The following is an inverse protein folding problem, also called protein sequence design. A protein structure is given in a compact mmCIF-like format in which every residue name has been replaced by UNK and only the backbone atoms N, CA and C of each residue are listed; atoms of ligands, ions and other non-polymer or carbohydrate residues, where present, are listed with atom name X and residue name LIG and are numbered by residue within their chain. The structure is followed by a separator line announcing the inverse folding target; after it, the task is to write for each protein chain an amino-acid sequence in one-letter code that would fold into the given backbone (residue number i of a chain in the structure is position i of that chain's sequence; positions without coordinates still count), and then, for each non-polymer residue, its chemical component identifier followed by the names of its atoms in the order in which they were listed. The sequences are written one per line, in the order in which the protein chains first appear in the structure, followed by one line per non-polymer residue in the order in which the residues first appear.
data_IF_525667783360
#
_entry.id   IF_525667783360
#
_cell.length_a   1.000
_cell.length_b   1.000
_cell.length_c   1.000
_cell.angle_alpha   90.00
_cell.angle_beta   90.00
_cell.angle_gamma   90.00
#
_symmetry.space_group_name_H-M   'P 1'
#
loop_
_entity.id
_entity.type
_entity.pdbx_description
1 polymer ?
#
# COMPACT_ATOMS: atom_id res chain seq x y z
N UNK A 1 1.73 35.70 13.17
CA UNK A 1 2.71 34.56 14.09
C UNK A 1 1.44 33.78 13.88
N UNK A 2 0.66 33.06 13.75
CA UNK A 2 -0.01 31.90 14.33
C UNK A 2 0.53 31.15 13.26
N UNK A 3 0.27 31.24 11.92
CA UNK A 3 0.26 30.21 10.87
C UNK A 3 2.13 29.28 11.00
N UNK A 4 3.20 29.85 11.63
CA UNK A 4 4.46 29.60 11.39
C UNK A 4 4.67 28.06 12.57
N UNK A 5 3.67 28.09 13.68
CA UNK A 5 4.25 27.34 14.68
C UNK A 5 2.98 25.89 14.27
N UNK A 6 1.99 26.26 13.45
CA UNK A 6 1.30 25.36 12.52
C UNK A 6 1.91 24.01 11.75
N UNK A 7 2.69 25.10 10.91
CA UNK A 7 3.33 24.55 9.84
C UNK A 7 4.74 23.81 10.42
N UNK A 8 5.29 24.32 11.49
CA UNK A 8 6.21 23.58 12.11
C UNK A 8 6.01 21.71 12.57
N UNK A 9 4.84 22.03 13.45
CA UNK A 9 4.41 21.08 14.04
C UNK A 9 3.57 20.12 12.83
N UNK A 10 2.79 20.16 11.68
CA UNK A 10 3.13 19.30 10.54
C UNK A 10 4.17 19.09 9.66
N UNK A 11 5.15 19.87 10.12
CA UNK A 11 6.89 19.77 9.21
C UNK A 11 7.59 18.16 10.36
N UNK A 12 7.23 18.68 11.43
CA UNK A 12 7.78 17.38 12.39
C UNK A 12 6.84 16.10 12.32
N UNK A 13 5.16 16.24 12.36
CA UNK A 13 4.85 15.31 12.02
C UNK A 13 4.74 14.63 10.79
N UNK A 14 5.30 15.54 10.04
CA UNK A 14 5.87 14.68 8.38
C UNK A 14 6.93 13.84 8.59
N UNK A 15 7.63 14.71 9.34
CA UNK A 15 9.50 14.01 9.43
C UNK A 15 9.12 12.95 10.23
N UNK A 16 8.69 12.76 11.03
CA UNK A 16 8.23 11.22 11.79
C UNK A 16 7.25 10.25 10.66
N UNK A 17 6.17 10.75 10.11
CA UNK A 17 5.46 9.63 9.43
C UNK A 17 5.87 9.35 8.62
N UNK A 18 6.92 9.43 7.92
CA UNK A 18 7.34 8.40 6.68
C UNK A 18 8.25 7.89 6.87
N UNK A 19 7.87 6.59 6.26
CA UNK A 19 9.06 5.15 6.09
C UNK A 19 10.29 5.55 6.33
N UNK A 20 10.79 3.99 7.16
CA UNK A 20 12.47 3.82 7.20
C UNK A 20 13.20 3.29 5.81
N UNK A 21 14.16 3.96 5.75
CA UNK A 21 14.79 3.57 4.40
C UNK A 21 15.53 2.29 4.40
N UNK A 22 15.45 1.31 5.83
CA UNK A 22 15.85 0.10 5.72
C UNK A 22 14.97 -0.81 5.67
N UNK A 23 13.36 -0.01 5.76
CA UNK A 23 12.54 -0.88 5.55
C UNK A 23 11.83 -1.28 4.23
N UNK A 24 12.19 -0.04 3.40
CA UNK A 24 12.34 0.24 1.92
C UNK A 24 12.63 -0.67 1.24
N UNK A 25 14.25 -0.64 1.91
CA UNK A 25 15.04 -1.61 1.13
C UNK A 25 15.38 -3.28 1.20
N UNK A 26 14.62 -3.63 2.65
CA UNK A 26 14.03 -4.75 3.06
C UNK A 26 12.58 -5.36 2.17
N UNK A 27 12.10 -4.37 1.84
CA UNK A 27 11.08 -4.77 1.08
C UNK A 27 11.23 -5.14 -0.76
N UNK A 28 12.29 -4.44 -1.04
CA UNK A 28 12.64 -4.07 -2.59
C UNK A 28 13.59 -5.55 -2.74
N UNK A 29 14.46 -6.00 -1.88
CA UNK A 29 15.19 -7.18 -1.72
C UNK A 29 14.43 -8.72 -1.97
N UNK A 30 13.39 -8.42 -1.54
CA UNK A 30 11.88 -9.45 -1.60
C UNK A 30 11.93 -9.51 -3.08
N UNK A 31 12.71 -10.93 -3.71
CA UNK A 31 11.88 -11.33 -5.07
C UNK A 31 10.84 -12.18 -5.09
N UNK A 32 9.48 -11.41 -5.79
CA UNK A 32 7.94 -12.00 -5.70
C UNK A 32 7.79 -12.75 -6.89
N UNK A 33 7.08 -14.23 -6.81
CA UNK A 33 6.33 -14.76 -8.03
C UNK A 33 6.07 -14.26 -9.02
N UNK A 34 6.07 -13.92 -10.23
CA UNK A 34 5.33 -12.76 -11.77
C UNK A 34 3.90 -13.00 -11.11
N UNK A 35 3.36 -14.22 -10.50
CA UNK A 35 2.08 -14.16 -10.80
C UNK A 35 1.63 -14.80 -9.22
N UNK A 36 0.71 -14.04 -8.50
CA UNK A 36 0.16 -14.80 -7.16
C UNK A 36 -1.74 -15.13 -7.29
N UNK A 37 -1.75 -16.41 -7.93
CA UNK A 37 -3.13 -16.01 -8.16
C UNK A 37 -4.16 -16.21 -7.07
N UNK A 38 -3.16 -16.71 -5.86
CA UNK A 38 -3.94 -17.04 -4.29
C UNK A 38 -4.29 -15.44 -4.19
N UNK A 39 -3.70 -13.99 -4.73
CA UNK A 39 -4.25 -12.85 -4.30
C UNK A 39 -5.46 -12.37 -5.37
N UNK A 40 -5.83 -13.17 -6.44
CA UNK A 40 -6.60 -13.20 -7.46
C UNK A 40 -8.22 -13.60 -7.14
N UNK A 41 -8.20 -14.30 -5.85
CA UNK A 41 -9.91 -14.17 -5.14
C UNK A 41 -10.07 -13.97 -3.65
N UNK A 42 -11.36 -13.49 -3.74
CA UNK A 42 -12.35 -13.54 -2.75
C UNK A 42 -11.77 -13.66 -1.05
N UNK A 43 -11.68 -15.30 -1.04
CA UNK A 43 -11.18 -16.46 -0.19
C UNK A 43 -10.08 -16.08 0.40
N UNK A 44 -8.64 -15.20 -0.24
CA UNK A 44 -7.41 -14.70 0.28
C UNK A 44 -7.82 -14.44 1.84
N UNK A 45 -7.30 -14.95 2.89
CA UNK A 45 -6.83 -14.94 3.74
C UNK A 45 -5.84 -14.26 4.39
N UNK A 46 -5.66 -12.83 3.89
CA UNK A 46 -5.01 -11.43 4.54
C UNK A 46 -4.43 -11.41 5.62
N UNK A 47 -5.15 -11.80 6.39
CA UNK A 47 -5.06 -11.88 8.22
C UNK A 47 -3.56 -12.58 8.53
N UNK A 48 -3.17 -13.79 8.13
CA UNK A 48 -2.08 -14.46 7.76
C UNK A 48 -0.61 -13.87 7.54
N UNK A 49 -1.10 -13.14 6.74
CA UNK A 49 0.35 -12.32 6.40
C UNK A 49 0.78 -11.49 7.69
N UNK A 50 2.47 -11.70 7.20
CA UNK A 50 3.40 -10.94 8.03
C UNK A 50 3.44 -9.50 7.55
N UNK A 51 4.24 -8.76 8.65
CA UNK A 51 3.90 -7.71 8.56
C UNK A 51 5.21 -6.84 7.03
N UNK A 52 5.61 -8.07 7.00
CA UNK A 52 6.36 -7.56 5.74
C UNK A 52 5.76 -8.37 4.56
N UNK A 53 4.81 -9.09 4.33
CA UNK A 53 4.51 -9.54 3.15
C UNK A 53 3.28 -8.49 2.34
N UNK A 54 2.50 -8.18 3.90
CA UNK A 54 1.11 -7.22 4.07
C UNK A 54 1.55 -6.12 3.07
N UNK A 55 2.75 -5.26 3.13
CA UNK A 55 3.01 -4.32 2.31
C UNK A 55 3.92 -4.71 0.78
N UNK A 56 4.38 -5.72 0.82
CA UNK A 56 5.15 -6.17 -0.08
C UNK A 56 3.78 -6.68 -1.36
N UNK A 57 2.92 -7.08 -1.04
CA UNK A 57 1.49 -7.86 -1.74
C UNK A 57 0.23 -6.34 -2.03
N UNK A 58 0.93 -5.46 -1.06
CA UNK A 58 0.09 -4.42 -1.77
C UNK A 58 0.53 -3.40 -2.79
N UNK A 59 2.07 -3.71 -2.60
CA UNK A 59 3.25 -3.38 -3.73
C UNK A 59 2.57 -4.13 -5.34
N UNK A 60 2.83 -5.40 -5.05
CA UNK A 60 2.06 -6.38 -6.29
C UNK A 60 0.73 -6.10 -6.98
N UNK A 61 -0.15 -5.37 -5.94
CA UNK A 61 -1.81 -5.52 -6.45
C UNK A 61 -1.55 -4.38 -7.35
N UNK A 62 -1.07 -2.89 -6.38
CA UNK A 62 -0.81 -2.39 -7.56
C UNK A 62 0.01 -2.41 -9.03
N UNK A 63 1.00 -2.63 -8.23
CA UNK A 63 1.90 -3.42 -10.34
C UNK A 63 1.12 -4.20 -11.08
N UNK A 64 0.47 -5.10 -10.48
CA UNK A 64 -0.72 -5.62 -11.06
C UNK A 64 -1.46 -5.11 -11.76
N UNK A 65 -2.06 -4.30 -11.68
CA UNK A 65 -3.70 -3.05 -12.25
C UNK A 65 -2.69 -2.27 -12.51
N UNK A 66 -1.48 -1.91 -12.32
CA UNK A 66 -1.24 -0.83 -13.11
C UNK A 66 0.03 -0.33 -14.05
N UNK A 67 1.11 -1.68 -13.58
CA UNK A 67 1.81 -1.69 -14.43
C UNK A 67 1.54 -1.58 -16.49
N UNK A 68 2.05 -0.31 -16.91
CA UNK A 68 1.89 0.15 -18.24
C UNK A 68 0.70 0.71 -18.65
N UNK A 69 -0.37 0.73 -17.67
CA UNK A 69 -1.45 1.98 -17.36
C UNK A 69 -1.06 3.24 -17.25
N UNK A 70 -0.23 3.44 -16.11
CA UNK A 70 0.11 4.79 -15.31
C UNK A 70 1.92 5.08 -15.23
N UNK A 71 2.21 6.39 -15.21
CA UNK A 71 3.76 6.24 -14.98
C UNK A 71 3.46 6.30 -13.43
N UNK A 72 4.73 5.45 -12.92
CA UNK A 72 5.30 5.87 -11.46
C UNK A 72 6.26 5.49 -11.15
N UNK A 73 7.05 6.14 -10.32
CA UNK A 73 8.10 5.44 -9.39
C UNK A 73 8.33 4.29 -8.77
N UNK A 74 8.77 3.31 -8.74
CA UNK A 74 8.87 2.40 -8.57
C UNK A 74 8.93 2.41 -6.53
N UNK A 75 10.22 3.30 -6.35
CA UNK A 75 10.62 3.68 -4.90
C UNK A 75 9.68 4.88 -4.57
N UNK A 76 9.24 5.30 -5.37
CA UNK A 76 7.82 6.03 -4.57
C UNK A 76 6.67 5.17 -3.98
N UNK A 77 6.26 3.94 -4.90
CA UNK A 77 5.09 3.24 -4.74
C UNK A 77 5.67 2.79 -3.65
N UNK A 78 6.72 1.81 -3.29
CA UNK A 78 7.22 1.31 -2.11
C UNK A 78 7.27 2.65 -0.80
N UNK A 79 7.40 3.31 -1.02
CA UNK A 79 7.49 4.51 0.10
C UNK A 79 6.24 4.41 0.56
N UNK A 80 5.48 5.22 -0.64
CA UNK A 80 3.95 5.59 -0.21
C UNK A 80 3.26 4.34 0.50
N UNK A 81 3.39 2.78 0.69
CA UNK A 81 2.39 1.79 0.67
C UNK A 81 3.13 1.56 2.44
N UNK A 82 4.52 2.10 2.26
CA UNK A 82 5.07 2.05 3.99
C UNK A 82 4.54 2.85 5.07
N UNK A 83 4.49 3.86 4.26
CA UNK A 83 4.57 5.28 4.77
C UNK A 83 2.66 5.28 5.36
N UNK A 84 2.05 4.89 4.37
CA UNK A 84 0.58 4.25 4.60
C UNK A 84 0.31 3.21 5.87
N UNK A 85 0.97 2.48 5.89
CA UNK A 85 1.33 1.49 6.54
C UNK A 85 1.48 1.72 8.49
N UNK A 86 2.45 3.15 7.96
CA UNK A 86 3.04 3.76 9.36
C UNK A 86 2.09 4.12 9.98
N UNK A 87 1.49 4.92 9.24
CA UNK A 87 0.32 5.43 9.58
C UNK A 87 -1.05 5.34 10.33
N UNK A 88 -1.38 3.90 10.06
CA UNK A 88 -2.32 3.49 11.03
C UNK A 88 -2.41 3.18 12.28
N UNK A 89 -2.99 3.69 13.04
CA UNK A 89 -3.31 3.32 14.50
C UNK A 89 -2.95 1.96 15.20
N UNK A 90 -2.91 1.51 16.26
CA UNK A 90 -3.03 -0.05 17.00
C UNK A 90 -4.17 0.32 17.21
N UNK A 91 -5.05 0.04 16.66
CA UNK A 91 -6.39 -0.07 17.67
C UNK A 91 -7.33 -1.31 17.25
N UNK A 92 -8.51 -1.49 17.63
CA UNK A 92 -9.45 -2.83 16.86
C UNK A 92 -9.69 -2.01 15.86
N UNK A 93 -9.79 -3.53 14.93
CA UNK A 93 -10.20 -3.51 13.83
C UNK A 93 -9.77 -2.12 12.70
N UNK A 94 -10.49 -1.24 12.81
CA UNK A 94 -9.79 0.32 12.21
C UNK A 94 -8.45 0.32 11.75
N UNK A 95 -7.39 -0.95 11.63
CA UNK A 95 -6.07 -0.46 11.71
C UNK A 95 -5.46 -0.82 10.62
N UNK A 96 -3.66 -1.53 10.24
CA UNK A 96 -3.54 -1.53 9.06
C UNK A 96 -3.98 -2.87 8.17
N UNK A 97 -4.32 -3.88 8.80
CA UNK A 97 -4.73 -5.03 8.35
C UNK A 97 -6.24 -4.61 7.81
N UNK A 98 -6.87 -4.28 8.12
CA UNK A 98 -8.14 -4.06 7.82
C UNK A 98 -8.21 -3.25 6.38
N UNK A 99 -7.10 -2.13 6.50
CA UNK A 99 -7.01 -0.95 5.27
C UNK A 99 -6.89 -1.81 3.78
N UNK A 100 -5.51 -2.93 4.48
CA UNK A 100 -5.20 -4.21 3.20
C UNK A 100 -6.39 -4.71 2.83
N UNK A 101 -7.11 -5.27 3.79
CA UNK A 101 -8.11 -6.68 3.23
C UNK A 101 -9.24 -5.57 2.08
N UNK A 102 -9.59 -4.38 2.39
CA UNK A 102 -9.99 -3.61 1.57
C UNK A 102 -9.79 -3.50 0.67
N UNK A 103 -8.24 -2.86 0.68
CA UNK A 103 -7.43 -2.87 -1.24
C UNK A 103 -7.51 -3.90 -1.37
N UNK A 104 -7.35 -5.05 -1.28
CA UNK A 104 -7.20 -6.76 -1.40
C UNK A 104 -8.83 -6.73 -2.30
N UNK A 105 -9.96 -6.83 -1.56
CA UNK A 105 -11.53 -7.07 -1.78
C UNK A 105 -11.67 -5.31 -3.14
N UNK A 106 -11.02 -4.54 -3.29
CA UNK A 106 -10.85 -4.02 -4.52
C UNK A 106 -10.22 -4.33 -5.83
N UNK A 107 -8.70 -4.68 -5.80
CA UNK A 107 -8.05 -4.85 -5.90
C UNK A 107 -8.62 -6.75 -6.73
N UNK A 108 -9.36 -7.62 -6.19
CA UNK A 108 -9.88 -8.32 -6.99
C UNK A 108 -11.22 -8.33 -7.63
N UNK A 109 -12.05 -7.12 -7.21
CA UNK A 109 -13.12 -7.08 -8.33
C UNK A 109 -12.56 -5.62 -9.15
N UNK A 110 -11.01 -5.39 -9.21
CA UNK A 110 -10.49 -4.43 -10.41
C UNK A 110 -10.57 -5.32 -11.50
N UNK A 111 -9.87 -6.62 -11.18
CA UNK A 111 -9.52 -7.63 -11.68
C UNK A 111 -9.96 -8.36 -12.58
N UNK A 112 -11.96 -8.66 -11.92
CA UNK A 112 -12.65 -9.43 -12.86
C UNK A 112 -13.89 -8.41 -13.41
N UNK A 113 -13.83 -7.02 -13.59
CA UNK A 113 -14.29 -6.35 -14.02
C UNK A 113 -14.05 -5.30 -15.01
N UNK A 114 -14.61 -4.76 -16.13
CA UNK A 114 -14.10 -3.79 -16.66
C UNK A 114 -15.18 -2.67 -17.61
N UNK A 115 -15.54 -2.63 -16.13
CA UNK A 115 -16.85 -1.30 -16.21
C UNK A 115 -16.27 -0.06 -15.74
N UNK A 116 -15.22 0.02 -14.81
CA UNK A 116 -14.07 1.09 -14.73
C UNK A 116 -12.85 1.85 -16.25
N UNK A 117 -12.97 2.60 -16.33
CA UNK A 117 -11.82 3.38 -16.78
C UNK A 117 -10.75 3.83 -15.93
N UNK A 118 -9.70 3.75 -16.85
CA UNK A 118 -7.83 3.32 -16.14
C UNK A 118 -8.28 4.67 -15.21
N UNK A 119 -8.70 5.89 -15.62
CA UNK A 119 -8.97 6.76 -14.19
C UNK A 119 -9.54 6.73 -12.76
N UNK A 120 -10.46 6.07 -13.23
CA UNK A 120 -11.50 5.56 -11.99
C UNK A 120 -10.90 4.69 -11.58
N UNK A 121 -9.76 3.51 -11.71
CA UNK A 121 -9.05 2.44 -11.19
C UNK A 121 -8.34 2.83 -10.32
N UNK A 122 -7.17 4.12 -10.82
CA UNK A 122 -6.00 4.61 -10.49
C UNK A 122 -6.03 6.10 -9.20
#
# INVERSE_FOLDING_TARGET
MRNVKYRVALEVLAYHSVCNKDEVNKLKSVKLRDRIVELETFDFNGMKLSELEKPLYAVYMFKSLFDGVIRYDYDDLVRFVLTVRKNYRRVAYHNWAHGWSVAHAMFVLLKITTIFSPKEVC
#
